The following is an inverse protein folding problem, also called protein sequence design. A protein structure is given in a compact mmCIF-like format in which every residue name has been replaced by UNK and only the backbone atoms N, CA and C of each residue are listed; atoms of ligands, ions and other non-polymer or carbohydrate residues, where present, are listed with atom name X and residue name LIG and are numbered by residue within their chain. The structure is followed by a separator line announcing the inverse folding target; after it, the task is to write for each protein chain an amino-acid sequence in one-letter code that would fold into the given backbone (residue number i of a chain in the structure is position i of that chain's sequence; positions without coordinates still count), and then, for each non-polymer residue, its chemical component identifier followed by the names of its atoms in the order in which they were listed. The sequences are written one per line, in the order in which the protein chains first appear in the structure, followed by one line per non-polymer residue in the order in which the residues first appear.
data_IF_203998591110
#
_entry.id   IF_203998591110
#
_cell.length_a   1.000
_cell.length_b   1.000
_cell.length_c   1.000
_cell.angle_alpha   90.00
_cell.angle_beta   90.00
_cell.angle_gamma   90.00
#
_symmetry.space_group_name_H-M   'P 1'
#
loop_
_entity.id
_entity.type
_entity.pdbx_description
1 polymer ?
#
# COMPACT_ATOMS: atom_id res chain seq x y z
N UNK A 1 11.57 -21.86 5.94
CA UNK A 1 13.13 -21.23 5.09
C UNK A 1 12.91 -20.18 5.01
N UNK A 2 14.30 -19.42 5.13
CA UNK A 2 15.30 -18.33 5.54
C UNK A 2 15.37 -17.53 3.78
N UNK A 3 14.54 -16.78 3.66
CA UNK A 3 14.84 -16.18 2.19
C UNK A 3 16.14 -15.34 2.73
N UNK A 4 17.15 -15.13 2.13
CA UNK A 4 18.27 -14.30 2.46
C UNK A 4 18.26 -12.76 1.77
N UNK A 5 17.89 -12.24 0.60
CA UNK A 5 17.87 -11.22 0.37
C UNK A 5 16.55 -10.29 -0.46
N UNK A 6 15.74 -10.79 -1.09
CA UNK A 6 14.75 -10.26 -1.73
C UNK A 6 13.06 -10.93 -1.48
N UNK A 7 12.41 -10.32 -1.19
CA UNK A 7 10.73 -11.11 -1.09
C UNK A 7 10.20 -10.05 -1.49
N UNK A 8 9.25 -9.75 -2.34
CA UNK A 8 8.31 -8.63 -2.62
C UNK A 8 6.86 -9.06 -2.04
N UNK A 9 5.81 -8.44 -1.82
CA UNK A 9 4.28 -8.58 -1.27
C UNK A 9 3.93 -8.84 -2.43
N UNK A 10 3.00 -9.35 -2.23
CA UNK A 10 2.58 -9.91 -3.43
C UNK A 10 0.59 -10.09 -2.32
N UNK A 11 0.03 -10.74 -3.99
CA UNK A 11 -1.81 -10.65 -3.10
C UNK A 11 -1.46 -12.08 -2.47
N UNK A 12 -0.87 -12.94 -2.09
CA UNK A 12 -1.18 -13.73 -1.30
C UNK A 12 -0.78 -13.39 0.25
N UNK A 13 -0.16 -11.90 0.96
CA UNK A 13 0.37 -11.79 1.94
C UNK A 13 -1.20 -11.58 2.81
N UNK A 14 -0.83 -12.56 3.89
CA UNK A 14 -2.11 -12.67 5.14
C UNK A 14 -1.84 -11.19 5.98
N UNK A 15 -0.25 -11.69 6.23
CA UNK A 15 0.43 -10.37 7.33
C UNK A 15 1.55 -11.06 7.27
N UNK A 16 2.46 -9.82 8.06
CA UNK A 16 3.90 -9.44 8.49
C UNK A 16 4.19 -8.69 9.76
N UNK A 17 5.15 -9.17 10.26
CA UNK A 17 5.79 -8.81 11.51
C UNK A 17 7.42 -8.87 11.99
N UNK A 18 7.83 -8.35 12.87
CA UNK A 18 9.04 -8.62 13.48
C UNK A 18 9.60 -9.82 13.77
N UNK A 19 10.23 -10.31 14.05
CA UNK A 19 10.81 -11.55 15.00
C UNK A 19 12.34 -11.33 14.69
N UNK A 20 12.67 -11.97 15.75
CA UNK A 20 14.94 -12.50 15.83
C UNK A 20 15.17 -13.43 15.76
N UNK A 21 15.90 -13.48 14.55
CA UNK A 21 16.69 -14.60 13.84
C UNK A 21 17.20 -15.44 15.15
N UNK A 22 17.94 -16.47 15.03
CA UNK A 22 18.52 -17.03 15.78
C UNK A 22 20.30 -16.54 16.08
N UNK A 23 20.12 -15.45 15.24
CA UNK A 23 21.86 -14.67 15.66
C UNK A 23 21.53 -13.36 16.17
N UNK A 24 20.01 -13.08 16.69
CA UNK A 24 19.64 -11.80 17.06
C UNK A 24 19.31 -10.96 16.34
N UNK A 25 19.15 -10.98 14.44
CA UNK A 25 18.94 -9.81 13.66
C UNK A 25 17.70 -9.78 13.72
N UNK A 26 17.34 -8.61 14.01
CA UNK A 26 15.29 -8.46 13.57
C UNK A 26 15.39 -8.55 12.03
N UNK A 27 14.18 -9.55 11.97
CA UNK A 27 13.87 -9.96 10.41
C UNK A 27 11.97 -9.73 10.67
N UNK A 28 11.61 -10.13 9.20
CA UNK A 28 10.71 -9.75 9.18
C UNK A 28 9.99 -11.24 8.84
N UNK A 29 9.02 -11.58 9.40
CA UNK A 29 7.97 -12.88 9.60
C UNK A 29 6.99 -12.83 8.44
N UNK A 30 6.91 -12.94 7.61
CA UNK A 30 5.88 -13.23 6.26
C UNK A 30 4.56 -14.26 6.61
N UNK A 31 3.51 -14.16 6.46
CA UNK A 31 2.83 -15.22 6.09
C UNK A 31 2.21 -14.84 4.91
N UNK A 32 2.06 -16.42 3.90
CA UNK A 32 1.91 -16.20 2.36
C UNK A 32 1.00 -17.06 2.02
N UNK A 33 -0.25 -17.21 1.92
CA UNK A 33 -1.16 -17.76 1.86
C UNK A 33 -1.01 -19.31 3.13
N UNK A 34 -1.00 -20.74 2.87
CA UNK A 34 -0.13 -21.44 3.95
C UNK A 34 0.69 -21.84 4.33
N UNK A 35 1.63 -21.04 3.84
CA UNK A 35 2.87 -20.78 4.47
C UNK A 35 4.09 -19.88 5.20
N UNK A 36 4.75 -19.79 5.99
CA UNK A 36 5.37 -18.64 6.15
C UNK A 36 7.04 -18.64 6.12
N UNK A 37 7.47 -17.61 5.75
CA UNK A 37 8.89 -17.19 5.12
C UNK A 37 9.42 -16.11 6.52
N UNK A 38 11.28 -16.21 6.59
CA UNK A 38 11.34 -15.46 7.44
C UNK A 38 12.11 -14.75 6.44
N UNK A 39 12.32 -13.10 6.15
CA UNK A 39 12.96 -12.46 5.10
C UNK A 39 14.39 -11.81 6.34
N UNK A 40 15.43 -11.72 5.42
CA UNK A 40 16.52 -11.20 6.21
C UNK A 40 16.57 -9.37 5.98
N UNK A 41 15.35 -9.19 6.22
CA UNK A 41 14.77 -7.13 6.54
C UNK A 41 14.10 -6.98 7.20
N UNK A 42 13.81 -6.13 7.64
CA UNK A 42 12.82 -5.81 8.92
C UNK A 42 11.89 -5.72 8.16
N UNK A 43 10.29 -5.50 8.41
CA UNK A 43 8.54 -4.98 8.28
C UNK A 43 8.76 -4.10 7.42
N UNK A 44 9.45 -3.05 7.97
CA UNK A 44 9.27 -1.69 7.20
C UNK A 44 10.42 -1.79 5.86
N UNK A 45 11.48 -2.40 6.19
CA UNK A 45 12.51 -2.32 4.48
C UNK A 45 12.06 -3.37 3.89
N UNK A 46 10.84 -4.57 4.31
CA UNK A 46 9.94 -5.14 3.13
C UNK A 46 9.20 -4.15 2.50
N UNK A 47 8.85 -3.57 3.23
CA UNK A 47 7.30 -2.88 2.69
C UNK A 47 8.16 -1.54 1.65
N UNK A 48 9.23 -0.89 2.08
CA UNK A 48 10.29 -0.15 1.45
C UNK A 48 10.83 -0.63 0.10
N UNK A 49 11.27 -1.53 0.05
CA UNK A 49 11.70 -2.29 -0.83
C UNK A 49 10.79 -2.98 -2.02
N UNK A 50 9.92 -3.25 -1.49
CA UNK A 50 8.35 -3.86 -2.55
C UNK A 50 8.10 -2.40 -3.54
N UNK A 51 7.65 -1.08 -2.25
CA UNK A 51 7.41 0.01 -2.91
C UNK A 51 8.69 0.62 -3.86
N UNK A 52 9.42 0.56 -3.37
CA UNK A 52 10.66 1.11 -4.81
C UNK A 52 10.31 -0.13 -6.06
N UNK A 53 10.82 -1.14 -5.57
CA UNK A 53 10.84 -1.96 -7.11
C UNK A 53 9.41 -1.88 -7.80
N UNK A 54 8.19 -1.30 -7.61
CA UNK A 54 7.03 -0.80 -8.39
C UNK A 54 7.16 0.61 -8.81
N UNK A 55 7.80 1.43 -8.19
CA UNK A 55 8.55 2.51 -8.67
C UNK A 55 7.83 4.04 -7.56
N UNK A 56 8.01 3.56 -6.04
CA UNK A 56 7.43 4.41 -5.47
C UNK A 56 8.17 4.29 -4.14
N UNK A 57 7.72 5.19 -3.11
CA UNK A 57 8.55 4.64 -1.62
C UNK A 57 7.75 5.42 -0.95
N UNK A 58 8.04 4.23 0.94
CA UNK A 58 7.49 4.44 1.67
C UNK A 58 7.33 5.55 2.53
N UNK A 59 8.38 6.30 2.24
CA UNK A 59 7.66 8.02 2.61
C UNK A 59 6.41 9.16 1.47
N UNK A 60 6.70 8.28 0.38
CA UNK A 60 5.32 8.89 -0.63
C UNK A 60 4.29 8.16 -0.17
N UNK A 61 4.50 6.82 -0.58
CA UNK A 61 3.02 6.17 0.28
C UNK A 61 2.38 6.51 1.66
N UNK A 62 3.08 7.09 2.73
CA UNK A 62 2.19 7.65 4.16
C UNK A 62 1.91 8.95 3.52
N UNK A 63 2.68 10.12 2.51
CA UNK A 63 2.00 11.09 2.64
C UNK A 63 0.67 11.19 1.42
N UNK A 64 0.76 10.00 0.81
CA UNK A 64 -0.16 9.72 -0.02
C UNK A 64 -1.50 9.37 0.36
N UNK A 65 -1.26 8.31 1.45
CA UNK A 65 -1.99 8.10 2.41
C UNK A 65 -2.84 9.25 3.30
N UNK A 66 -2.08 10.23 3.90
CA UNK A 66 -2.63 11.30 4.44
C UNK A 66 -3.30 12.30 3.58
N UNK A 67 -3.02 12.39 2.59
CA UNK A 67 -3.76 13.12 1.48
C UNK A 67 -5.04 12.76 1.42
N UNK A 68 -5.01 11.30 1.31
CA UNK A 68 -6.32 10.85 1.07
C UNK A 68 -7.25 10.79 2.90
N UNK A 69 -6.84 10.51 3.24
CA UNK A 69 -7.39 9.89 4.59
C UNK A 69 -7.38 11.08 5.96
N UNK A 70 -6.24 12.00 5.12
CA UNK A 70 -6.04 13.08 6.38
C UNK A 70 -5.38 12.88 6.97
N UNK A 71 -5.15 13.50 8.28
CA UNK A 71 -3.98 13.55 9.52
C UNK A 71 -4.25 12.23 10.35
N UNK A 72 -4.12 11.16 9.73
CA UNK A 72 -4.52 9.67 10.85
C UNK A 72 -3.23 9.94 11.39
N UNK A 73 -2.83 8.64 12.52
CA UNK A 73 -2.06 8.15 12.32
C UNK A 73 -1.18 6.83 12.19
N UNK A 74 -0.64 5.98 12.69
CA UNK A 74 -0.50 4.61 11.81
C UNK A 74 -1.21 4.46 11.16
N UNK A 75 -0.45 4.94 9.49
CA UNK A 75 -1.33 5.37 8.36
C UNK A 75 -1.53 3.66 7.87
N UNK A 76 -2.20 3.12 7.19
CA UNK A 76 -2.16 1.77 5.91
C UNK A 76 -1.84 2.20 5.01
N UNK A 77 -0.86 1.50 4.26
CA UNK A 77 -0.05 1.42 3.20
C UNK A 77 -0.48 1.10 2.06
N UNK A 78 -0.63 1.43 0.87
CA UNK A 78 -1.12 1.40 -0.38
C UNK A 78 -0.05 -0.06 -1.04
N UNK A 79 0.90 -0.84 -0.76
CA UNK A 79 1.74 -1.53 -1.19
C UNK A 79 1.71 -1.32 -2.54
N UNK A 80 0.68 -1.89 -2.86
CA UNK A 80 1.02 -2.22 -4.66
C UNK A 80 -0.50 -1.35 -5.36
N UNK A 81 -0.37 -0.32 -5.53
CA UNK A 81 -1.06 0.21 -6.11
C UNK A 81 -2.21 0.15 -7.59
N UNK A 82 -1.50 -0.65 -8.46
CA UNK A 82 -2.22 -1.83 -9.72
C UNK A 82 -2.75 -2.85 -8.92
N UNK A 83 -2.41 -4.01 -8.19
CA UNK A 83 -2.86 -4.81 -7.63
C UNK A 83 -3.78 -4.42 -6.40
N UNK A 84 -4.20 -3.07 -5.86
CA UNK A 84 -4.69 -2.79 -4.52
C UNK A 84 -4.26 -3.42 -3.27
N UNK A 85 -3.05 -4.24 -3.25
CA UNK A 85 -2.70 -4.77 -2.39
C UNK A 85 -1.94 -3.65 -0.97
N UNK A 86 -3.04 -3.52 0.21
CA UNK A 86 -2.91 -2.58 1.41
C UNK A 86 -2.63 -3.36 2.35
N UNK A 87 -2.00 -2.64 3.39
CA UNK A 87 -1.39 -3.08 4.49
C UNK A 87 -1.57 -2.33 5.65
N UNK A 88 -2.27 -2.65 7.00
CA UNK A 88 -2.40 -1.67 8.47
C UNK A 88 -1.62 -2.11 8.93
N UNK A 89 -1.38 -1.70 10.30
CA UNK A 89 -0.74 -1.89 11.24
C UNK A 89 -1.66 -1.87 12.65
N UNK A 90 -1.79 -2.69 13.21
CA UNK A 90 -2.59 -3.00 14.43
C UNK A 90 -1.78 -2.16 15.96
N UNK A 91 -0.57 -1.68 15.82
CA UNK A 91 -0.23 -0.92 16.67
C UNK A 91 0.77 0.16 16.18
N UNK A 92 1.57 0.64 16.86
CA UNK A 92 2.79 1.51 16.58
C UNK A 92 3.82 0.72 15.12
N UNK A 93 4.14 1.54 13.82
CA UNK A 93 5.05 0.39 13.16
C UNK A 93 6.49 0.62 13.79
N UNK A 94 7.02 1.84 14.82
CA UNK A 94 7.89 1.56 15.56
C UNK A 94 8.18 0.46 16.88
N UNK A 95 7.15 -0.22 17.14
CA UNK A 95 6.97 -1.40 17.68
C UNK A 95 7.19 -2.94 17.05
N UNK A 96 8.33 -3.94 17.83
CA UNK A 96 8.74 -4.81 17.01
C UNK A 96 7.71 -5.99 17.24
N UNK A 97 6.75 -6.11 17.78
CA UNK A 97 5.94 -6.92 17.90
C UNK A 97 4.59 -6.11 17.15
N UNK A 98 4.72 -5.03 16.20
CA UNK A 98 3.91 -4.60 15.50
C UNK A 98 3.43 -5.65 14.12
N UNK A 99 2.54 -5.98 13.75
CA UNK A 99 1.80 -6.58 12.71
C UNK A 99 0.84 -6.37 12.21
N UNK A 100 1.48 -6.31 10.87
CA UNK A 100 0.96 -5.65 9.17
C UNK A 100 -0.14 -6.43 8.64
N UNK A 101 -1.25 -6.02 8.89
CA UNK A 101 -2.39 -6.76 8.04
C UNK A 101 -2.59 -6.52 6.50
N UNK A 102 -2.65 -7.82 6.65
CA UNK A 102 -3.95 -7.30 4.61
C UNK A 102 -5.04 -7.21 5.26
N UNK A 103 -5.87 -6.23 4.92
CA UNK A 103 -7.62 -6.54 5.29
C UNK A 103 -7.98 -7.32 4.25
N UNK A 104 -7.66 -7.99 3.08
CA UNK A 104 -8.10 -8.59 2.54
C UNK A 104 -8.59 -10.15 2.78
N UNK A 105 -7.22 -10.59 3.62
CA UNK A 105 -7.05 -12.04 4.52
C UNK A 105 -7.89 -11.98 5.25
N UNK A 106 -8.57 -10.94 6.29
CA UNK A 106 -9.92 -11.39 7.94
C UNK A 106 -10.92 -11.45 7.37
N UNK A 107 -11.15 -12.86 8.23
CA UNK A 107 -12.38 -13.48 7.69
C UNK A 107 -13.45 -12.80 8.56
N UNK A 108 -13.00 -12.62 9.67
CA UNK A 108 -13.80 -12.65 10.93
C UNK A 108 -13.27 -12.31 12.11
N UNK A 109 -13.63 -11.16 12.69
CA UNK A 109 -13.08 -11.05 14.03
C UNK A 109 -13.72 -11.28 15.31
N UNK A 110 -13.87 -11.89 16.60
CA UNK A 110 -14.19 -11.94 17.71
C UNK A 110 -13.81 -11.64 18.70
N UNK A 111 -14.74 -11.35 19.75
CA UNK A 111 -14.14 -10.41 21.15
C UNK A 111 -13.20 -11.73 22.08
N UNK A 112 -12.56 -11.24 22.52
CA UNK A 112 -11.53 -12.21 23.50
C UNK A 112 -10.86 -11.64 24.71
N UNK A 113 -12.46 -10.92 25.47
CA UNK A 113 -12.17 -10.37 26.66
C UNK A 113 -11.87 -8.90 26.43
N UNK A 114 -10.73 -8.28 26.66
CA UNK A 114 -9.57 -6.89 26.02
C UNK A 114 -9.30 -7.20 24.79
N UNK A 115 -9.20 -8.75 24.07
CA UNK A 115 -8.14 -8.56 23.23
C UNK A 115 -9.35 -9.17 22.10
N UNK A 116 -8.89 -9.31 20.70
CA UNK A 116 -9.54 -9.62 19.36
C UNK A 116 -8.70 -11.27 19.36
N UNK A 117 -9.41 -11.80 18.89
CA UNK A 117 -9.38 -13.10 17.95
C UNK A 117 -9.70 -12.49 16.39
N UNK A 118 -8.66 -13.11 15.44
CA UNK A 118 -8.43 -12.63 14.36
C UNK A 118 -8.70 -13.58 13.28
N UNK A 119 -9.55 -14.42 12.84
CA UNK A 119 -9.70 -15.33 11.93
C UNK A 119 -9.35 -15.03 10.34
N UNK A 120 -8.56 -15.22 9.77
CA UNK A 120 -7.28 -15.42 8.82
C UNK A 120 -8.07 -16.60 7.43
N UNK A 121 -7.78 -15.79 5.82
CA UNK A 121 -8.24 -16.77 4.88
C UNK A 121 -7.38 -18.22 4.72
N UNK A 122 -6.62 -17.81 5.61
CA UNK A 122 -5.90 -19.25 5.36
C UNK A 122 -6.47 -20.79 6.86
N UNK A 123 -7.42 -20.39 7.18
CA UNK A 123 -8.03 -20.67 8.13
C UNK A 123 -7.38 -20.59 9.80
N UNK A 124 -6.32 -20.18 9.58
CA UNK A 124 -5.38 -19.72 11.03
C UNK A 124 -6.02 -18.76 11.69
N UNK A 125 -5.98 -18.40 13.15
CA UNK A 125 -6.96 -17.65 13.89
C UNK A 125 -5.01 -16.95 14.93
N UNK A 126 -5.50 -15.48 15.01
CA UNK A 126 -4.40 -14.96 15.64
C UNK A 126 -5.13 -13.99 16.63
N UNK A 127 -4.30 -14.18 17.91
CA UNK A 127 -5.06 -13.42 19.11
C UNK A 127 -4.14 -11.72 19.28
N UNK A 128 -4.69 -11.01 19.10
CA UNK A 128 -3.93 -9.13 18.68
C UNK A 128 -4.42 -8.51 20.25
N UNK A 129 -3.87 -7.83 21.20
CA UNK A 129 -3.72 -7.13 21.91
C UNK A 129 -4.87 -5.36 22.15
N UNK A 130 -5.84 -5.92 21.00
CA UNK A 130 -6.61 -5.21 21.05
C UNK A 130 -7.64 -5.30 20.79
N UNK A 131 -8.72 -3.89 21.38
CA UNK A 131 -10.22 -4.39 21.57
C UNK A 131 -10.89 -4.39 20.09
N UNK A 132 -11.62 -5.47 19.83
CA UNK A 132 -12.86 -5.51 18.85
C UNK A 132 -12.84 -4.54 18.11
N UNK A 133 -13.59 -3.37 18.32
CA UNK A 133 -13.67 -2.16 18.04
C UNK A 133 -12.93 -1.05 17.04
N UNK A 134 -11.38 -1.05 17.63
CA UNK A 134 -10.33 -0.22 17.34
C UNK A 134 -9.77 -0.98 16.31
N UNK A 135 -9.86 -2.41 16.57
CA UNK A 135 -9.39 -3.35 14.85
C UNK A 135 -10.37 -3.26 13.72
N UNK A 136 -11.77 -3.37 13.91
CA UNK A 136 -12.48 -2.97 12.96
C UNK A 136 -12.22 -1.39 12.60
N UNK A 137 -12.36 -0.27 13.03
CA UNK A 137 -11.85 0.87 12.47
C UNK A 137 -10.49 1.13 11.56
N UNK A 138 -10.13 0.17 12.20
CA UNK A 138 -8.48 -0.17 11.21
C UNK A 138 -8.32 -0.48 10.11
N UNK A 139 -8.94 -2.05 9.95
CA UNK A 139 -9.48 -2.45 8.65
C UNK A 139 -10.68 -1.76 7.85
N UNK A 140 -11.48 -0.76 8.21
CA UNK A 140 -12.06 -0.15 7.67
C UNK A 140 -11.46 0.57 7.01
N UNK A 141 -10.59 1.66 7.74
CA UNK A 141 -9.49 3.26 7.37
C UNK A 141 -8.39 2.16 6.15
N UNK A 142 -8.37 0.98 5.70
CA UNK A 142 -7.50 0.51 4.88
C UNK A 142 -7.88 0.34 3.94
N UNK A 143 -9.42 -0.15 4.08
CA UNK A 143 -10.21 -0.41 3.29
C UNK A 143 -10.79 0.88 2.33
N UNK A 144 -11.17 1.72 3.06
CA UNK A 144 -11.42 3.45 2.59
C UNK A 144 -10.26 4.18 1.73
N UNK A 145 -8.77 3.75 2.51
CA UNK A 145 -7.78 4.15 1.59
C UNK A 145 -7.57 3.24 0.33
N UNK A 146 -7.91 2.21 -0.13
CA UNK A 146 -7.85 1.09 -1.05
C UNK A 146 -9.16 1.49 -1.88
N UNK A 147 -10.17 1.49 -1.59
CA UNK A 147 -11.66 2.30 -2.26
C UNK A 147 -11.40 3.69 -3.17
N UNK A 148 -10.65 4.76 -2.57
CA UNK A 148 -10.66 5.96 -2.94
C UNK A 148 -9.37 5.67 -3.87
N UNK A 149 -8.03 4.78 -3.45
CA UNK A 149 -7.48 5.18 -4.85
C UNK A 149 -7.72 4.36 -5.71
N UNK A 150 -8.12 3.76 -5.92
CA UNK A 150 -8.81 2.75 -6.63
C UNK A 150 -9.86 3.60 -8.23
N UNK A 151 -10.78 4.46 -7.01
CA UNK A 151 -11.60 5.63 -7.79
C UNK A 151 -11.18 6.84 -8.23
N UNK A 152 -10.13 7.23 -7.55
CA UNK A 152 -8.64 8.08 -8.12
C UNK A 152 -7.62 7.94 -9.48
N UNK A 153 -7.71 6.49 -9.61
CA UNK A 153 -6.84 5.60 -10.52
C UNK A 153 -7.78 6.05 -12.13
N UNK A 154 -9.11 6.30 -11.70
CA UNK A 154 -9.88 6.36 -12.94
C UNK A 154 -10.25 7.64 -13.00
N UNK A 155 -9.49 8.67 -12.66
CA UNK A 155 -9.53 9.99 -12.91
C UNK A 155 -10.30 10.27 -14.11
N UNK A 156 -11.58 11.29 -14.26
CA UNK A 156 -11.87 11.78 -15.33
C UNK A 156 -11.00 12.39 -16.36
N UNK A 157 -10.93 12.11 -17.56
CA UNK A 157 -10.49 12.81 -18.76
C UNK A 157 -11.03 14.13 -19.46
N UNK A 158 -10.06 15.01 -18.28
CA UNK A 158 -10.67 16.82 -18.06
C UNK A 158 -10.66 17.45 -19.58
N UNK A 159 -10.37 16.75 -20.32
CA UNK A 159 -10.30 17.22 -21.92
C UNK A 159 -10.87 16.20 -22.96
N UNK A 160 -11.78 15.17 -22.34
CA UNK A 160 -12.24 14.04 -23.57
C UNK A 160 -13.16 14.82 -24.72
N UNK A 161 -13.65 16.15 -24.78
CA UNK A 161 -14.36 16.74 -25.55
C UNK A 161 -13.65 17.10 -26.92
N UNK A 162 -12.59 16.90 -27.34
CA UNK A 162 -11.91 17.40 -28.18
C UNK A 162 -12.57 16.72 -29.80
N UNK A 163 -13.00 17.84 -30.84
CA UNK A 163 -12.94 17.41 -31.55
C UNK A 163 -11.89 17.39 -32.59
N UNK A 164 -11.91 16.45 -33.42
CA UNK A 164 -10.64 15.75 -33.84
C UNK A 164 -10.22 16.42 -35.38
N UNK A 165 -11.24 17.36 -35.39
CA UNK A 165 -11.35 18.13 -37.23
C UNK A 165 -10.31 19.06 -37.47
N UNK A 166 -9.08 19.62 -36.93
CA UNK A 166 -8.24 20.48 -37.32
C UNK A 166 -6.87 19.33 -37.55
N UNK A 167 -6.16 20.23 -38.93
CA UNK A 167 -4.56 19.92 -39.20
C UNK A 167 -3.69 20.10 -38.08
N UNK A 168 -3.38 19.21 -37.44
CA UNK A 168 -2.57 19.70 -36.34
C UNK A 168 -1.13 20.31 -36.75
N UNK A 169 -0.90 21.71 -37.12
CA UNK A 169 0.54 21.95 -37.43
C UNK A 169 2.11 21.28 -36.65
N UNK A 170 2.62 20.86 -37.56
CA UNK A 170 3.97 20.38 -36.87
C UNK A 170 5.01 21.20 -36.06
N UNK A 171 5.27 20.66 -34.80
CA UNK A 171 6.35 21.23 -33.84
C UNK A 171 8.09 20.81 -34.19
N UNK A 172 7.99 22.51 -34.55
CA UNK A 172 9.40 22.82 -34.94
C UNK A 172 10.30 23.29 -33.89
N UNK A 173 11.69 22.62 -33.77
CA UNK A 173 12.59 23.81 -33.36
C UNK A 173 12.89 25.26 -33.84
N UNK A 174 12.75 26.20 -32.56
CA UNK A 174 13.03 27.47 -33.38
C UNK A 174 14.75 27.93 -33.05
N UNK A 175 15.06 28.77 -33.56
CA UNK A 175 16.78 28.99 -33.61
C UNK A 175 17.30 29.13 -32.17
N UNK A 176 16.29 29.88 -31.76
CA UNK A 176 16.24 30.24 -30.24
C UNK A 176 16.92 28.69 -29.33
N UNK A 177 16.12 27.62 -29.59
CA UNK A 177 16.36 26.56 -29.27
C UNK A 177 15.03 26.70 -28.27
N UNK A 178 14.11 27.11 -28.76
CA UNK A 178 12.58 26.85 -28.06
C UNK A 178 11.71 26.38 -29.47
N UNK A 179 10.56 25.24 -28.45
CA UNK A 179 9.45 25.11 -29.91
C UNK A 179 8.72 25.73 -29.91
N UNK A 180 8.21 25.71 -31.25
CA UNK A 180 6.99 26.96 -31.55
C UNK A 180 5.68 26.59 -31.25
N UNK A 181 5.39 25.79 -29.93
CA UNK A 181 4.21 25.62 -29.56
C UNK A 181 3.37 26.63 -29.50
N UNK A 182 3.27 28.01 -29.83
CA UNK A 182 2.50 28.88 -29.76
C UNK A 182 2.14 28.66 -31.04
N UNK A 183 1.96 28.12 -31.45
CA UNK A 183 1.67 27.68 -33.50
C UNK A 183 0.68 26.61 -33.07
N UNK A 184 0.34 25.89 -32.50
CA UNK A 184 -1.14 25.07 -32.25
C UNK A 184 -1.84 26.09 -31.56
N UNK A 185 -3.50 25.43 -31.83
CA UNK A 185 -4.17 26.13 -30.86
C UNK A 185 -4.20 25.67 -29.35
N UNK A 186 -4.88 26.98 -28.94
CA UNK A 186 -4.49 27.47 -27.38
C UNK A 186 -6.09 26.68 -26.66
N UNK A 187 -6.26 26.15 -25.61
CA UNK A 187 -7.29 25.54 -24.78
C UNK A 187 -8.31 27.13 -24.48
N UNK A 188 -9.18 27.52 -24.95
CA UNK A 188 -9.89 28.59 -24.53
C UNK A 188 -11.01 27.72 -23.70
N UNK A 189 -10.66 27.55 -22.48
CA UNK A 189 -11.65 26.88 -21.56
C UNK A 189 -13.31 27.40 -21.34
#
# INVERSE_FOLDING_TARGET
MIIDQFYLLDEDIILMTGEYNNEGKFCARIMVGGQTLLVNRTPIQVMDDTLKYIGFDLKGAIKGTKNILGNINMCPILVNPYKGICLFPYKSPKKEDCVWFNPDHIVKTKTRGCKTEVELSNGVSIIIDLKKYYFINKIQTALLLKNISRERGNHPHPLSYFNESEKQRQINKLKEGRYNFKSLVEYSG
#
